data_IF_094159221301
#
_entry.id   IF_094159221301
#
_cell.length_a   1.000
_cell.length_b   1.000
_cell.length_c   1.000
_cell.angle_alpha   90.00
_cell.angle_beta   90.00
_cell.angle_gamma   90.00
#
_symmetry.space_group_name_H-M   'P 1'
#
loop_
_entity.id
_entity.type
_entity.pdbx_description
1 polymer ?
#
# COMPACT_ATOMS: atom_id res chain seq x y z
N UNK A 1 -1.26 -15.28 -8.61
CA UNK A 1 -2.67 -14.85 -8.37
C UNK A 1 -2.66 -13.38 -7.52
N UNK A 2 -2.07 -13.38 -6.84
CA UNK A 2 -2.04 -11.77 -5.88
C UNK A 2 -1.52 -11.09 -6.64
N UNK A 3 -0.20 -11.07 -7.58
CA UNK A 3 -0.06 -9.91 -8.45
C UNK A 3 -0.81 -9.36 -9.66
N UNK A 4 -1.56 -10.47 -10.05
CA UNK A 4 -2.53 -10.24 -11.15
C UNK A 4 -3.55 -9.47 -10.66
N UNK A 5 -4.35 -9.99 -9.00
CA UNK A 5 -5.12 -9.24 -8.59
C UNK A 5 -4.98 -8.24 -8.28
N UNK A 6 -3.79 -7.61 -7.62
CA UNK A 6 -3.24 -6.19 -7.36
C UNK A 6 -3.36 -5.05 -9.07
N UNK A 7 -3.05 -5.91 -10.04
CA UNK A 7 -2.67 -4.84 -11.82
C UNK A 7 -4.43 -4.90 -12.00
N UNK A 8 -5.35 -5.78 -11.78
CA UNK A 8 -6.51 -5.55 -12.10
C UNK A 8 -7.32 -4.23 -11.11
N UNK A 9 -6.68 -4.31 -10.15
CA UNK A 9 -7.52 -2.93 -9.31
C UNK A 9 -6.94 -2.32 -9.64
N UNK A 10 -5.64 -2.16 -10.04
CA UNK A 10 -4.79 -0.91 -10.02
C UNK A 10 -5.22 -0.20 -11.85
N UNK A 11 -5.49 -1.02 -12.11
CA UNK A 11 -5.86 -0.84 -13.54
C UNK A 11 -7.51 0.12 -13.67
N UNK A 12 -8.57 -0.91 -12.87
CA UNK A 12 -9.62 -0.02 -12.20
C UNK A 12 -9.80 1.31 -11.57
N UNK A 13 -8.16 1.50 -10.88
CA UNK A 13 -8.26 2.97 -10.35
C UNK A 13 -7.55 3.96 -11.38
N UNK A 14 -7.23 3.25 -12.87
CA UNK A 14 -6.48 4.21 -13.42
C UNK A 14 -5.20 4.44 -13.39
N UNK A 15 -4.11 3.57 -12.50
CA UNK A 15 -3.16 3.85 -12.09
C UNK A 15 -2.22 3.09 -13.19
N UNK A 16 -0.94 3.16 -13.18
CA UNK A 16 0.08 2.56 -13.46
C UNK A 16 0.29 1.37 -13.25
N UNK A 17 1.29 0.60 -13.54
CA UNK A 17 1.54 -0.56 -12.55
C UNK A 17 2.99 -0.71 -13.42
N UNK A 18 3.65 -1.59 -12.39
CA UNK A 18 5.48 -1.86 -12.74
C UNK A 18 5.42 -2.93 -12.19
N UNK A 19 6.39 -3.68 -12.36
CA UNK A 19 6.95 -4.69 -11.65
C UNK A 19 8.38 -4.60 -11.59
N UNK A 20 8.59 -4.86 -10.03
CA UNK A 20 9.85 -5.43 -9.13
C UNK A 20 10.45 -6.55 -8.94
N UNK A 21 11.13 -7.08 -9.33
CA UNK A 21 11.43 -8.62 -10.13
C UNK A 21 12.69 -8.86 -8.51
N UNK A 22 12.36 -10.20 -7.91
CA UNK A 22 14.02 -9.97 -6.14
C UNK A 22 14.42 -11.53 -6.74
N UNK A 23 15.36 -11.59 -8.04
CA UNK A 23 15.97 -12.69 -8.25
C UNK A 23 16.69 -13.66 -7.22
N UNK A 24 16.61 -13.09 -5.86
CA UNK A 24 17.78 -13.66 -4.88
C UNK A 24 16.41 -14.98 -4.29
N UNK A 25 14.96 -15.12 -5.08
CA UNK A 25 13.89 -16.34 -4.42
C UNK A 25 14.83 -17.26 -5.56
N UNK A 26 15.26 -17.39 -6.51
CA UNK A 26 15.93 -17.90 -7.26
C UNK A 26 16.80 -19.03 -6.41
N UNK A 27 17.70 -18.66 -5.95
CA UNK A 27 18.89 -19.20 -5.04
C UNK A 27 17.94 -19.84 -3.97
N UNK A 28 17.01 -19.08 -3.59
CA UNK A 28 16.44 -20.01 -2.23
C UNK A 28 15.63 -20.72 -2.60
N UNK A 29 14.85 -20.96 -3.84
CA UNK A 29 14.30 -22.21 -4.51
C UNK A 29 15.31 -23.25 -4.87
N UNK A 30 16.66 -23.01 -5.23
CA UNK A 30 17.70 -23.75 -5.56
C UNK A 30 17.73 -24.87 -4.15
N UNK A 31 18.00 -23.71 -2.81
CA UNK A 31 18.47 -24.14 -2.08
C UNK A 31 17.12 -25.36 -0.75
N UNK A 32 15.98 -25.24 -1.97
CA UNK A 32 14.94 -26.55 -1.01
C UNK A 32 13.75 -25.53 -0.54
N UNK A 33 13.90 -24.50 -1.26
CA UNK A 33 12.59 -23.08 -0.30
C UNK A 33 11.71 -23.12 -1.47
N UNK A 34 11.75 -24.21 -2.27
CA UNK A 34 10.40 -23.99 -3.46
C UNK A 34 8.79 -23.76 -2.79
N UNK A 35 8.14 -22.46 -2.91
CA UNK A 35 7.31 -21.88 -2.87
C UNK A 35 6.06 -22.30 -3.61
N UNK A 36 6.18 -23.09 -4.53
CA UNK A 36 5.35 -22.68 -5.29
C UNK A 36 5.24 -24.47 -6.41
N UNK A 37 6.17 -25.35 -5.60
CA UNK A 37 6.39 -26.93 -6.49
C UNK A 37 7.23 -27.00 -7.65
N UNK A 38 7.61 -25.79 -8.42
CA UNK A 38 8.48 -26.07 -9.09
C UNK A 38 9.94 -26.33 -8.61
N UNK A 39 10.07 -27.69 -9.30
CA UNK A 39 11.98 -27.51 -8.74
C UNK A 39 12.79 -26.73 -9.72
N UNK A 40 13.39 -25.55 -9.29
CA UNK A 40 14.55 -25.28 -9.42
C UNK A 40 16.39 -25.32 -9.23
N UNK A 41 16.47 -25.33 -10.40
CA UNK A 41 17.77 -25.90 -9.61
C UNK A 41 19.09 -24.69 -10.42
N UNK A 42 20.42 -25.01 -10.11
CA UNK A 42 21.14 -23.87 -10.88
C UNK A 42 21.56 -23.90 -12.07
N UNK A 43 21.15 -24.99 -12.93
CA UNK A 43 20.93 -25.34 -14.25
C UNK A 43 19.90 -25.42 -15.15
N UNK A 44 18.45 -24.91 -14.33
CA UNK A 44 17.54 -24.39 -15.09
C UNK A 44 17.54 -23.08 -14.25
N UNK A 45 17.45 -22.78 -14.15
CA UNK A 45 17.41 -20.72 -13.42
C UNK A 45 17.65 -19.97 -14.69
N UNK A 46 17.78 -19.81 -15.22
CA UNK A 46 17.85 -19.23 -16.36
C UNK A 46 16.70 -19.38 -17.16
N UNK A 47 16.38 -20.48 -17.48
CA UNK A 47 14.83 -20.92 -18.07
C UNK A 47 13.52 -20.83 -17.13
N UNK A 48 13.75 -20.59 -15.87
CA UNK A 48 13.01 -20.38 -14.95
C UNK A 48 13.00 -18.91 -15.18
N UNK A 49 14.17 -18.08 -14.46
CA UNK A 49 13.44 -16.72 -15.14
C UNK A 49 13.08 -16.21 -17.00
N UNK A 50 13.39 -17.02 -17.36
CA UNK A 50 12.87 -16.72 -18.58
C UNK A 50 11.32 -16.98 -19.17
N UNK A 51 10.43 -18.15 -18.34
CA UNK A 51 9.57 -18.05 -18.08
C UNK A 51 8.67 -17.28 -17.20
N UNK A 52 9.31 -16.66 -16.22
CA UNK A 52 8.48 -15.95 -15.63
C UNK A 52 8.13 -14.22 -16.25
N UNK A 53 9.58 -14.10 -17.48
CA UNK A 53 9.44 -12.63 -17.77
C UNK A 53 8.11 -12.77 -19.11
N UNK A 54 8.12 -14.48 -19.67
CA UNK A 54 7.38 -14.70 -20.54
C UNK A 54 5.83 -14.63 -20.11
N UNK A 55 5.83 -14.73 -18.46
CA UNK A 55 4.28 -14.72 -17.59
C UNK A 55 4.34 -13.44 -17.74
N UNK A 56 5.22 -12.16 -17.07
CA UNK A 56 5.20 -11.29 -17.00
C UNK A 56 4.59 -10.33 -18.50
N UNK A 57 5.56 -10.74 -19.60
CA UNK A 57 4.85 -10.40 -21.33
C UNK A 57 3.59 -10.39 -21.31
N UNK A 58 3.07 -11.59 -21.49
CA UNK A 58 1.52 -11.84 -21.40
C UNK A 58 0.34 -11.53 -20.34
N UNK A 59 0.71 -10.91 -19.10
CA UNK A 59 -0.24 -10.68 -18.40
C UNK A 59 -0.09 -9.16 -18.19
N UNK A 60 1.18 -8.85 -18.37
CA UNK A 60 1.30 -7.16 -17.87
C UNK A 60 2.00 -6.32 -19.28
N UNK A 61 3.26 -6.79 -19.85
CA UNK A 61 3.88 -5.56 -20.51
C UNK A 61 2.72 -5.09 -22.00
N UNK A 62 1.82 -6.29 -22.23
CA UNK A 62 1.23 -5.62 -23.25
C UNK A 62 -0.14 -4.72 -23.12
N UNK A 63 -0.36 -4.70 -21.65
CA UNK A 63 -1.64 -3.78 -20.96
C UNK A 63 -1.01 -2.55 -20.94
N UNK A 64 -2.13 -1.40 -21.43
CA UNK A 64 -1.88 -0.28 -21.52
C UNK A 64 -1.71 0.84 -20.23
N UNK A 65 -2.63 -0.16 -19.25
CA UNK A 65 -1.63 0.67 -17.82
C UNK A 65 -0.42 -0.38 -17.37
N UNK A 66 0.64 -0.80 -17.55
CA UNK A 66 1.60 -0.86 -17.16
C UNK A 66 2.53 0.31 -17.75
N UNK A 67 3.11 0.50 -16.74
CA UNK A 67 4.29 1.51 -16.91
C UNK A 67 5.50 1.64 -17.98
N UNK A 68 5.60 2.33 -19.18
CA UNK A 68 6.40 2.44 -19.78
C UNK A 68 7.25 3.77 -20.04
N UNK A 69 8.39 3.51 -20.21
CA UNK A 69 9.36 4.71 -20.22
C UNK A 69 10.05 4.74 -21.91
N UNK A 70 9.95 5.47 -22.65
CA UNK A 70 10.12 5.66 -23.99
C UNK A 70 9.70 4.51 -24.84
N UNK A 71 8.43 3.96 -24.39
CA UNK A 71 7.69 2.85 -25.08
C UNK A 71 7.84 1.73 -24.34
N UNK A 72 9.10 1.39 -23.70
CA UNK A 72 9.54 0.20 -23.21
C UNK A 72 8.70 -0.26 -21.94
N UNK A 73 8.53 -1.44 -21.43
CA UNK A 73 7.96 -1.62 -20.33
C UNK A 73 8.76 -1.19 -18.97
N UNK A 74 8.62 -0.39 -17.91
CA UNK A 74 9.48 -0.53 -16.60
C UNK A 74 10.04 -1.83 -16.15
N UNK A 75 11.07 -2.52 -15.94
CA UNK A 75 10.49 -3.56 -14.85
C UNK A 75 12.44 -3.10 -14.48
N UNK A 76 12.01 -3.55 -13.07
CA UNK A 76 12.81 -3.13 -11.57
C UNK A 76 13.58 -4.74 -11.62
N UNK A 77 14.84 -5.08 -11.03
CA UNK A 77 15.43 -5.78 -10.09
C UNK A 77 15.27 -5.60 -9.25
N UNK A 78 14.94 -6.14 -8.05
CA UNK A 78 15.94 -5.71 -6.30
C UNK A 78 16.86 -6.31 -6.49
N UNK A 79 18.04 -5.93 -6.34
CA UNK A 79 19.76 -6.66 -6.74
C UNK A 79 19.77 -5.75 -7.77
N UNK A 80 21.10 -6.91 -8.27
CA UNK A 80 20.91 -8.11 -8.78
C UNK A 80 21.53 -9.10 -7.65
N UNK A 81 20.63 -10.08 -7.29
CA UNK A 81 21.38 -10.84 -6.06
C UNK A 81 22.00 -12.40 -6.50
N UNK A 82 21.36 -13.28 -7.45
CA UNK A 82 21.85 -14.37 -8.08
C UNK A 82 22.01 -14.05 -9.56
N UNK A 83 21.74 -13.52 -10.17
CA UNK A 83 21.94 -12.84 -12.20
C UNK A 83 22.41 -11.62 -12.22
N UNK A 84 23.87 -11.76 -11.51
CA UNK A 84 24.99 -10.79 -10.88
C UNK A 84 25.40 -9.84 -12.67
N UNK A 85 25.64 -10.98 -13.67
CA UNK A 85 26.32 -10.99 -15.05
C UNK A 85 24.78 -9.95 -16.23
N UNK A 86 25.14 -8.93 -17.11
CA UNK A 86 24.88 -8.56 -17.75
C UNK A 86 24.47 -10.02 -19.40
N UNK A 87 25.04 -10.44 -19.40
CA UNK A 87 24.89 -11.75 -20.07
C UNK A 87 23.51 -12.46 -19.88
N UNK A 88 23.09 -12.78 -18.52
CA UNK A 88 21.92 -13.20 -18.21
C UNK A 88 20.61 -12.94 -17.93
N UNK A 89 20.84 -11.62 -18.05
CA UNK A 89 19.83 -10.63 -18.25
C UNK A 89 19.35 -10.33 -19.64
N UNK A 90 20.30 -10.31 -20.36
CA UNK A 90 20.70 -10.30 -21.58
C UNK A 90 20.05 -11.87 -22.40
N UNK A 91 20.28 -13.00 -21.87
CA UNK A 91 19.30 -14.05 -22.43
C UNK A 91 18.34 -14.30 -21.66
N UNK A 92 17.96 -13.94 -20.24
CA UNK A 92 16.81 -13.26 -20.11
C UNK A 92 15.77 -13.00 -21.09
N UNK A 93 16.07 -11.68 -21.21
CA UNK A 93 15.33 -10.94 -22.09
C UNK A 93 14.89 -11.51 -23.72
N UNK A 94 15.92 -12.53 -23.96
CA UNK A 94 16.16 -12.57 -25.12
C UNK A 94 14.43 -13.34 -25.89
N UNK A 95 14.45 -14.33 -24.95
CA UNK A 95 12.72 -15.00 -25.22
C UNK A 95 11.30 -13.83 -25.12
N UNK A 96 11.34 -12.45 -25.05
CA UNK A 96 10.11 -11.70 -25.02
C UNK A 96 10.64 -11.31 -26.67
N UNK A 97 9.20 -10.60 -26.80
CA UNK A 97 8.76 -9.93 -28.52
C UNK A 97 9.66 -8.78 -28.21
N UNK A 98 10.70 -8.07 -29.61
CA UNK A 98 11.54 -7.07 -29.56
C UNK A 98 11.08 -5.70 -29.15
N UNK A 99 9.84 -5.98 -28.94
CA UNK A 99 8.49 -4.83 -28.09
C UNK A 99 8.42 -4.21 -27.17
N UNK A 100 8.19 -5.70 -26.39
CA UNK A 100 8.24 -5.91 -24.89
C UNK A 100 9.60 -5.98 -24.19
N UNK A 101 10.55 -5.66 -24.99
CA UNK A 101 11.95 -5.67 -24.42
C UNK A 101 11.92 -4.20 -23.30
N UNK A 102 12.25 -4.77 -21.82
CA UNK A 102 11.93 -3.49 -20.63
C UNK A 102 12.94 -2.45 -21.00
N UNK A 103 12.34 -1.67 -20.13
CA UNK A 103 13.28 -0.79 -19.64
C UNK A 103 14.09 -1.28 -18.19
N UNK A 104 15.31 -1.74 -18.34
CA UNK A 104 15.44 -2.93 -17.20
C UNK A 104 16.51 -1.73 -15.93
N UNK A 105 15.69 -2.01 -14.64
CA UNK A 105 16.74 -0.76 -13.86
C UNK A 105 16.50 -2.03 -12.84
N UNK A 106 18.40 -1.83 -11.93
CA UNK A 106 18.61 -2.82 -11.25
C UNK A 106 18.83 -1.73 -9.96
N UNK A 107 19.05 -2.71 -8.69
CA UNK A 107 19.43 -1.70 -7.43
C UNK A 107 20.74 -1.04 -7.16
N UNK A 108 20.77 0.57 -6.92
CA UNK A 108 22.39 1.22 -6.70
C UNK A 108 23.25 0.97 -7.95
N UNK A 109 23.56 0.46 -8.64
CA UNK A 109 24.62 0.07 -9.97
C UNK A 109 24.05 -0.43 -11.25
N UNK A 110 23.74 0.30 -11.92
CA UNK A 110 23.54 -0.20 -13.60
C UNK A 110 24.28 -1.25 -13.99
N UNK A 111 23.52 -2.43 -14.28
CA UNK A 111 24.05 -3.50 -15.42
C UNK A 111 24.09 -3.07 -17.23
N UNK A 112 25.38 -3.08 -17.76
CA UNK A 112 25.26 -2.48 -18.92
C UNK A 112 24.37 -3.44 -20.13
N UNK A 113 23.20 -4.50 -19.81
CA UNK A 113 21.91 -4.69 -20.17
C UNK A 113 20.87 -3.84 -19.99
N UNK A 114 20.91 -3.05 -18.54
CA UNK A 114 20.11 -2.06 -18.25
C UNK A 114 19.86 -0.88 -18.99
N UNK A 115 18.68 -0.31 -18.78
CA UNK A 115 18.69 1.43 -19.02
C UNK A 115 18.96 2.08 -17.93
N UNK A 116 19.21 1.83 -16.51
CA UNK A 116 19.89 2.32 -15.38
C UNK A 116 19.63 1.66 -14.02
N UNK A 117 19.90 2.41 -12.95
CA UNK A 117 19.14 1.43 -11.57
C UNK A 117 18.26 2.31 -10.95
N UNK A 118 17.85 2.12 -9.71
CA UNK A 118 17.29 2.64 -8.64
C UNK A 118 18.09 2.99 -7.35
N UNK A 119 18.21 3.84 -6.57
CA UNK A 119 18.55 3.77 -5.25
C UNK A 119 17.36 2.81 -4.33
N UNK A 120 17.86 2.62 -2.95
CA UNK A 120 17.17 2.33 -2.05
C UNK A 120 17.76 3.13 -0.49
N UNK A 121 17.15 2.66 0.72
CA UNK A 121 17.62 2.97 1.72
C UNK A 121 18.94 2.49 2.42
N UNK A 122 20.05 3.02 2.26
CA UNK A 122 21.19 2.30 1.85
C UNK A 122 21.78 1.70 3.60
N UNK A 123 20.96 0.89 3.77
CA UNK A 123 21.25 0.32 5.57
C UNK A 123 22.49 -0.25 5.70
N UNK A 124 23.25 -0.97 4.73
CA UNK A 124 24.44 -1.51 4.77
C UNK A 124 25.30 -0.59 5.30
N UNK A 125 25.29 0.79 4.96
CA UNK A 125 26.39 1.70 5.88
C UNK A 125 26.01 1.99 7.05
N UNK A 126 25.11 1.25 7.80
CA UNK A 126 24.48 1.69 9.09
C UNK A 126 25.87 1.22 9.95
N UNK A 127 26.21 -0.23 9.20
CA UNK A 127 26.68 -1.51 10.19
C UNK A 127 26.12 -2.04 10.77
N UNK A 128 24.91 -1.86 11.13
CA UNK A 128 23.11 -2.50 12.45
C UNK A 128 23.18 -1.73 12.62
N UNK A 129 23.72 -0.30 13.11
CA UNK A 129 23.25 0.91 13.93
C UNK A 129 22.26 1.82 13.20
N UNK A 130 22.90 3.19 13.56
CA UNK A 130 21.93 4.45 13.20
C UNK A 130 23.39 5.11 11.91
N UNK A 131 21.83 4.91 10.88
CA UNK A 131 22.56 5.17 9.44
C UNK A 131 22.63 7.19 9.59
N UNK A 132 23.52 7.59 9.77
CA UNK A 132 23.81 9.06 9.44
C UNK A 132 23.36 9.92 8.71
N UNK A 133 22.78 11.20 8.64
CA UNK A 133 22.62 11.80 7.99
C UNK A 133 23.61 12.27 6.53
N UNK A 134 25.14 12.73 7.40
CA UNK A 134 26.15 12.30 6.05
C UNK A 134 26.53 10.94 5.25
N UNK A 135 26.26 9.98 6.01
CA UNK A 135 26.37 8.82 5.35
C UNK A 135 25.28 8.70 4.06
N UNK A 136 23.86 9.26 4.59
CA UNK A 136 22.75 9.21 3.78
C UNK A 136 23.17 9.92 1.98
N UNK A 137 23.64 11.24 2.89
CA UNK A 137 24.09 12.39 1.53
C UNK A 137 25.02 12.16 0.82
N UNK A 138 25.86 11.05 0.88
CA UNK A 138 27.23 10.73 0.75
C UNK A 138 27.19 9.87 -0.57
N UNK A 139 25.84 8.89 -0.05
CA UNK A 139 25.47 7.67 -0.37
C UNK A 139 24.51 8.56 -1.78
N UNK A 140 23.78 9.18 -1.72
CA UNK A 140 23.04 10.15 -2.62
C UNK A 140 23.78 10.82 -4.14
N UNK A 141 24.14 11.01 -3.21
CA UNK A 141 25.25 12.17 -4.15
C UNK A 141 26.18 11.07 -5.02
N UNK A 142 26.31 10.01 -4.03
CA UNK A 142 27.81 9.23 -4.93
C UNK A 142 26.57 8.34 -6.11
N UNK A 143 25.50 8.43 -6.05
CA UNK A 143 24.42 7.57 -6.74
C UNK A 143 24.11 8.56 -7.75
N UNK A 144 23.57 9.55 -7.98
CA UNK A 144 23.20 10.83 -8.74
C UNK A 144 24.70 11.13 -9.49
N UNK A 145 26.18 10.96 -9.31
CA UNK A 145 27.27 11.15 -9.61
C UNK A 145 27.65 9.83 -11.04
N UNK A 146 26.89 8.89 -10.31
CA UNK A 146 27.16 7.84 -11.51
C UNK A 146 26.23 7.59 -12.49
N UNK A 147 25.05 8.38 -12.05
CA UNK A 147 23.75 8.05 -12.91
C UNK A 147 23.53 9.37 -13.89
N UNK A 148 24.57 10.08 -13.55
CA UNK A 148 24.53 11.22 -14.81
C UNK A 148 25.49 10.49 -16.13
N UNK A 149 25.63 9.28 -16.03
CA UNK A 149 26.23 8.55 -17.40
C UNK A 149 25.23 7.32 -17.77
N UNK A 150 24.16 7.32 -17.33
CA UNK A 150 23.20 6.38 -17.38
C UNK A 150 22.45 6.72 -18.56
N UNK A 151 21.43 6.02 -19.36
CA UNK A 151 20.74 6.60 -20.20
C UNK A 151 19.00 6.75 -19.58
N UNK A 152 18.73 5.94 -18.16
CA UNK A 152 17.69 6.58 -17.44
C UNK A 152 18.39 6.62 -15.98
N UNK A 153 17.51 7.24 -15.06
CA UNK A 153 17.57 6.48 -13.57
C UNK A 153 16.41 6.71 -13.20
N UNK A 154 16.13 5.91 -11.75
CA UNK A 154 14.93 6.21 -10.61
C UNK A 154 15.59 6.47 -9.59
N UNK A 155 14.75 7.82 -8.87
CA UNK A 155 15.29 8.31 -7.81
C UNK A 155 14.34 7.29 -6.91
N UNK A 156 14.91 7.16 -5.05
CA UNK A 156 14.39 6.82 -4.42
C UNK A 156 13.84 7.80 -3.54
N UNK A 157 12.44 7.95 -2.62
CA UNK A 157 12.52 8.99 -1.29
C UNK A 157 11.70 7.89 -0.50
N UNK A 158 12.20 8.28 0.42
CA UNK A 158 11.97 7.23 1.73
C UNK A 158 11.49 7.85 3.01
N UNK A 159 10.72 7.83 4.10
CA UNK A 159 10.64 8.51 5.06
C UNK A 159 11.01 8.17 6.42
N UNK A 160 11.84 6.51 6.63
CA UNK A 160 12.68 6.07 7.54
C UNK A 160 13.10 4.63 7.30
N UNK A 161 13.67 4.42 8.20
CA UNK A 161 14.09 2.68 8.23
C UNK A 161 14.17 2.10 10.04
N UNK A 162 13.35 0.73 10.26
CA UNK A 162 13.54 0.46 11.55
C UNK A 162 12.41 -0.59 11.10
N UNK A 163 13.77 -1.87 11.33
CA UNK A 163 13.45 -3.01 10.80
C UNK A 163 13.03 -3.87 12.32
N UNK A 164 11.98 -4.65 12.34
CA UNK A 164 12.10 -5.67 12.98
C UNK A 164 12.04 -7.25 12.67
N UNK A 165 13.41 -7.18 12.52
CA UNK A 165 13.62 -8.51 11.93
C UNK A 165 14.32 -9.40 12.85
N UNK A 166 15.41 -8.81 13.97
CA UNK A 166 15.56 -8.75 15.00
C UNK A 166 14.66 -9.56 16.04
N UNK A 167 13.93 -8.79 16.44
CA UNK A 167 12.70 -8.97 17.03
C UNK A 167 11.65 -9.94 16.54
N UNK A 168 11.96 -10.16 15.67
CA UNK A 168 10.55 -11.11 14.95
C UNK A 168 11.51 -12.47 14.87
N UNK A 169 12.88 -12.46 14.70
CA UNK A 169 13.83 -13.91 14.72
C UNK A 169 13.74 -14.03 13.49
N UNK A 170 13.52 -13.17 12.65
CA UNK A 170 13.81 -13.39 11.04
C UNK A 170 15.27 -13.30 10.75
N UNK A 171 16.15 -12.27 11.44
CA UNK A 171 17.42 -12.03 11.35
C UNK A 171 17.87 -11.02 11.55
N UNK A 172 19.37 -10.60 11.55
CA UNK A 172 19.95 -9.24 11.85
C UNK A 172 19.31 -8.26 11.63
N UNK A 173 19.15 -7.00 12.67
CA UNK A 173 18.83 -5.92 11.87
C UNK A 173 19.32 -5.12 11.40
N UNK A 174 19.03 -4.76 10.30
CA UNK A 174 20.24 -3.87 9.44
C UNK A 174 20.42 -2.20 9.77
N UNK A 175 19.56 -2.17 10.87
CA UNK A 175 19.87 -0.54 11.83
C UNK A 175 19.11 0.26 11.71
N UNK A 176 18.93 1.56 11.87
CA UNK A 176 18.00 2.05 11.90
C UNK A 176 18.19 4.17 11.58
N UNK A 177 17.54 4.44 10.58
CA UNK A 177 17.23 5.68 9.56
C UNK A 177 16.48 6.62 10.48
N UNK A 178 16.52 7.93 11.09
CA UNK A 178 15.64 8.58 11.82
C UNK A 178 14.56 9.44 10.62
N UNK A 179 13.55 9.16 11.38
CA UNK A 179 12.77 9.98 10.37
C UNK A 179 12.72 11.83 10.14
N UNK A 180 13.20 11.97 11.48
CA UNK A 180 13.65 13.49 11.31
C UNK A 180 12.13 14.47 11.35
N UNK A 181 11.19 14.10 12.29
CA UNK A 181 9.77 14.43 12.31
C UNK A 181 9.47 14.75 10.65
N UNK A 182 9.71 13.45 9.71
CA UNK A 182 9.49 13.72 8.17
C UNK A 182 10.39 15.01 7.57
N UNK A 183 11.69 15.27 8.29
CA UNK A 183 12.46 15.77 7.58
C UNK A 183 13.29 14.49 6.58
N UNK A 184 13.66 13.67 6.74
CA UNK A 184 13.99 12.38 6.16
C UNK A 184 13.37 12.42 4.54
N UNK A 185 11.99 12.33 4.81
CA UNK A 185 11.15 12.41 3.75
C UNK A 185 11.38 13.37 2.65
N UNK A 186 11.34 14.54 3.46
CA UNK A 186 11.56 15.95 2.95
C UNK A 186 12.57 15.83 1.76
N UNK A 187 13.74 15.64 2.64
CA UNK A 187 15.12 15.83 2.02
C UNK A 187 14.92 14.88 0.84
N UNK A 188 14.81 13.98 0.65
CA UNK A 188 15.15 12.35 -0.10
C UNK A 188 14.14 12.59 -1.18
N UNK A 189 12.66 13.31 -1.37
CA UNK A 189 11.57 13.62 -1.92
C UNK A 189 12.17 14.55 -2.95
N UNK A 190 12.43 16.07 -1.91
CA UNK A 190 13.13 17.35 -3.05
C UNK A 190 14.00 17.05 -3.71
N UNK A 191 14.69 16.31 -3.41
CA UNK A 191 16.35 15.73 -4.25
C UNK A 191 15.78 15.11 -4.63
N UNK A 192 15.45 13.86 -5.36
CA UNK A 192 14.22 12.87 -6.21
C UNK A 192 13.65 13.90 -7.05
N UNK A 193 12.96 14.74 -6.80
CA UNK A 193 12.28 15.87 -7.89
C UNK A 193 13.10 16.75 -8.61
N UNK A 194 14.41 16.62 -8.10
CA UNK A 194 15.23 17.97 -8.79
C UNK A 194 16.08 17.68 -9.55
N UNK A 195 16.08 16.59 -9.45
CA UNK A 195 17.82 15.44 -9.85
C UNK A 195 17.95 15.04 -11.71
N UNK A 196 16.40 15.19 -11.66
CA UNK A 196 16.39 14.67 -13.36
C UNK A 196 16.09 13.57 -13.74
N UNK A 197 15.74 12.57 -12.23
CA UNK A 197 15.42 11.46 -12.61
C UNK A 197 14.21 10.94 -13.44
N UNK A 198 13.88 9.35 -14.11
CA UNK A 198 12.80 9.43 -15.36
C UNK A 198 11.69 9.20 -14.13
N UNK A 199 11.69 8.69 -13.18
CA UNK A 199 10.28 8.56 -12.39
C UNK A 199 11.19 8.98 -11.22
N UNK A 200 10.33 8.55 -9.79
CA UNK A 200 10.55 8.69 -8.27
C UNK A 200 9.78 7.40 -8.01
N UNK A 201 10.65 6.47 -7.18
CA UNK A 201 10.44 5.50 -6.08
C UNK A 201 9.90 6.23 -4.67
N UNK A 202 8.35 5.72 -4.34
CA UNK A 202 8.23 5.83 -2.63
C UNK A 202 8.53 5.02 -2.15
N UNK A 203 9.68 4.80 -1.32
CA UNK A 203 9.73 2.91 -0.26
C UNK A 203 9.63 3.82 0.97
N UNK A 204 8.55 3.05 1.22
CA UNK A 204 7.59 2.03 0.49
C UNK A 204 5.54 2.25 0.85
N UNK A 205 4.93 1.66 0.70
CA UNK A 205 4.01 2.27 0.96
C UNK A 205 3.38 1.41 2.45
N UNK A 206 3.79 -0.04 2.39
CA UNK A 206 3.26 -0.73 3.33
C UNK A 206 4.54 -1.61 3.83
N UNK A 207 5.74 -1.20 3.99
CA UNK A 207 6.86 -2.65 4.68
C UNK A 207 7.03 -2.21 5.87
N UNK A 208 6.06 -2.26 6.62
CA UNK A 208 6.05 -2.78 8.26
C UNK A 208 7.10 -3.12 8.93
N UNK A 209 7.62 -4.52 8.09
CA UNK A 209 8.85 -4.82 8.59
C UNK A 209 9.84 -4.39 8.01
N UNK A 210 10.26 -3.52 7.29
CA UNK A 210 11.41 -2.07 7.60
C UNK A 210 11.25 -0.83 8.08
N UNK A 211 9.57 -0.48 8.70
CA UNK A 211 9.13 0.68 8.89
C UNK A 211 9.27 1.70 7.89
N UNK A 212 9.67 1.37 6.46
CA UNK A 212 9.73 2.33 5.73
C UNK A 212 8.38 2.93 5.32
N UNK A 213 7.33 2.17 5.56
CA UNK A 213 5.65 2.77 5.55
C UNK A 213 5.56 4.31 5.34
N UNK A 214 4.81 4.71 4.44
CA UNK A 214 4.09 5.86 4.22
C UNK A 214 2.73 5.87 4.40
N UNK A 215 2.36 4.94 4.15
CA UNK A 215 0.69 4.51 4.78
C UNK A 215 0.29 4.68 5.87
N UNK A 216 -0.56 5.69 6.41
CA UNK A 216 -0.89 6.20 7.21
C UNK A 216 -1.09 5.29 8.63
N UNK A 217 -0.45 5.65 9.88
CA UNK A 217 -0.39 4.93 10.67
C UNK A 217 -0.85 5.73 12.13
N UNK A 218 -1.19 4.70 13.43
CA UNK A 218 -1.55 5.46 14.42
C UNK A 218 -0.53 6.48 14.77
N UNK A 219 0.89 6.15 14.28
CA UNK A 219 1.99 7.07 14.88
C UNK A 219 2.06 8.00 14.40
N UNK A 220 2.14 7.87 12.66
CA UNK A 220 2.69 9.07 11.79
C UNK A 220 1.23 9.84 11.39
N UNK A 221 0.16 8.95 11.26
CA UNK A 221 -1.32 9.86 10.53
C UNK A 221 -1.43 9.98 9.36
N UNK A 222 -1.64 11.39 8.85
CA UNK A 222 -1.04 11.18 7.90
C UNK A 222 -0.04 12.16 7.09
N UNK A 223 0.73 12.40 7.67
CA UNK A 223 2.18 13.59 7.79
C UNK A 223 2.87 12.85 6.67
N UNK A 224 3.01 11.83 5.96
CA UNK A 224 4.03 11.21 5.06
C UNK A 224 3.36 12.07 4.17
N UNK A 225 2.20 11.83 3.84
CA UNK A 225 1.41 11.58 2.52
C UNK A 225 1.27 13.33 2.35
N UNK A 226 1.03 14.09 3.53
CA UNK A 226 0.51 15.76 3.03
C UNK A 226 2.47 16.29 2.60
N UNK A 227 3.13 15.28 3.48
CA UNK A 227 4.85 16.22 2.68
C UNK A 227 4.58 15.85 1.36
N UNK A 228 4.37 14.72 1.07
CA UNK A 228 4.32 14.04 -0.97
C UNK A 228 3.57 14.91 -1.60
N UNK A 229 2.28 15.37 -0.80
CA UNK A 229 1.29 16.34 -1.38
C UNK A 229 1.86 17.76 -1.95
N UNK A 230 2.40 18.22 -0.80
CA UNK A 230 3.22 19.45 -0.73
C UNK A 230 4.32 19.49 -1.41
N UNK A 231 5.36 18.70 -1.75
CA UNK A 231 6.57 18.89 -2.65
C UNK A 231 6.29 18.29 -3.96
N UNK A 232 4.68 17.77 -4.33
CA UNK A 232 4.42 17.70 -5.24
C UNK A 232 3.71 19.25 -6.21
N UNK A 233 3.09 19.76 -5.21
CA UNK A 233 2.67 21.02 -5.82
C UNK A 233 3.99 22.01 -5.88
N UNK A 234 4.78 22.38 -5.13
CA UNK A 234 5.95 22.77 -5.21
C UNK A 234 6.80 22.53 -6.56
N UNK A 235 7.12 20.91 -6.59
CA UNK A 235 7.75 20.69 -7.92
C UNK A 235 7.57 20.57 -9.23
N UNK A 236 6.22 20.14 -9.25
CA UNK A 236 5.52 18.98 -10.15
C UNK A 236 4.28 19.59 -10.67
N UNK A 237 3.15 20.04 -9.93
CA UNK A 237 2.53 20.04 -10.20
C UNK A 237 1.98 21.57 -9.43
N UNK A 238 1.93 22.67 -9.64
CA UNK A 238 1.22 23.48 -8.69
C UNK A 238 -0.49 23.77 -9.01
N UNK A 239 -1.23 22.80 -9.32
CA UNK A 239 -2.51 23.32 -9.36
C UNK A 239 -3.13 21.80 -9.07
N UNK A 240 -2.03 21.09 -8.16
CA UNK A 240 -2.27 20.02 -7.64
C UNK A 240 -3.39 20.41 -6.55
N UNK A 241 -4.70 19.60 -6.75
CA UNK A 241 -5.97 20.36 -5.99
C UNK A 241 -6.45 19.30 -4.64
N UNK A 242 -5.63 18.17 -4.09
CA UNK A 242 -5.84 17.29 -3.51
C UNK A 242 -5.14 17.43 -2.08
N UNK A 243 -6.12 18.22 -1.17
CA UNK A 243 -5.74 18.14 -0.02
C UNK A 243 -5.74 17.45 1.38
N UNK A 244 -5.10 18.04 2.30
CA UNK A 244 -4.81 16.74 3.26
C UNK A 244 -6.40 16.51 3.95
N UNK A 245 -7.23 17.34 3.82
CA UNK A 245 -8.49 16.76 4.41
C UNK A 245 -9.38 15.89 3.91
N UNK A 246 -8.36 15.80 2.41
CA UNK A 246 -9.42 14.73 1.18
C UNK A 246 -8.23 13.28 1.77
N UNK A 247 -7.47 13.26 2.18
CA UNK A 247 -6.30 11.61 2.13
C UNK A 247 -7.03 11.08 3.41
N UNK A 248 -8.22 11.06 4.13
CA UNK A 248 -9.11 10.01 4.28
C UNK A 248 -9.59 9.52 3.66
N UNK A 249 -10.37 9.74 2.52
CA UNK A 249 -11.31 9.66 1.81
C UNK A 249 -10.84 7.90 1.50
N UNK A 250 -9.46 7.98 0.84
CA UNK A 250 -9.77 5.97 0.80
C UNK A 250 -9.80 5.24 2.09
N UNK A 251 -9.33 5.47 3.22
CA UNK A 251 -9.63 4.84 4.31
C UNK A 251 -11.54 4.92 5.07
N UNK A 252 -12.11 5.73 4.82
CA UNK A 252 -12.98 6.31 4.99
C UNK A 252 -13.98 4.95 4.03
N UNK A 253 -13.84 5.34 2.50
CA UNK A 253 -14.41 4.42 1.92
C UNK A 253 -14.07 2.97 1.83
N UNK A 254 -13.04 2.24 2.19
CA UNK A 254 -12.38 1.01 2.87
C UNK A 254 -13.77 0.59 4.08
N UNK A 255 -13.65 1.40 4.98
CA UNK A 255 -14.34 0.86 5.93
C UNK A 255 -15.86 0.88 5.98
N UNK A 256 -16.27 1.93 5.39
CA UNK A 256 -17.71 1.69 4.73
C UNK A 256 -17.96 0.31 3.99
N UNK A 257 -16.84 0.57 2.58
CA UNK A 257 -16.86 -1.06 2.20
C UNK A 257 -17.35 -2.19 3.03
N UNK A 258 -16.19 -2.04 4.15
CA UNK A 258 -16.12 -3.49 4.19
C UNK A 258 -17.87 -3.70 5.54
N UNK A 259 -18.55 -2.58 5.95
CA UNK A 259 -19.62 -2.58 7.00
C UNK A 259 -20.86 -2.42 5.82
N UNK A 260 -20.71 -2.59 5.29
CA UNK A 260 -22.21 -2.61 3.92
C UNK A 260 -21.27 -3.64 2.69
N UNK A 261 -20.60 -4.40 2.46
CA UNK A 261 -19.99 -5.40 1.43
C UNK A 261 -21.17 -6.52 1.33
N UNK A 262 -22.53 -6.76 2.28
CA UNK A 262 -23.26 -7.50 1.91
C UNK A 262 -24.39 -7.01 1.46
N UNK A 263 -24.40 -5.41 1.06
CA UNK A 263 -26.16 -4.85 0.77
C UNK A 263 -25.55 -4.55 -0.47
N UNK A 264 -26.36 -4.79 -1.56
CA UNK A 264 -26.11 -4.34 -3.14
C UNK A 264 -26.54 -3.11 -2.88
N UNK A 265 -27.42 -2.48 -2.82
CA UNK A 265 -27.92 -1.25 -2.87
C UNK A 265 -26.33 0.02 -2.36
N UNK A 266 -25.99 -0.20 -1.38
CA UNK A 266 -25.08 0.50 -0.89
C UNK A 266 -23.76 0.03 -1.38
N UNK A 267 -23.84 -1.07 -1.69
CA UNK A 267 -22.47 -1.58 -2.40
C UNK A 267 -22.48 -0.51 -4.02
N UNK A 268 -23.16 -0.49 -4.17
CA UNK A 268 -23.65 0.06 -5.86
C UNK A 268 -23.52 1.69 -5.64
N UNK A 269 -23.88 2.22 -4.70
CA UNK A 269 -23.44 3.62 -4.07
C UNK A 269 -22.40 3.80 -3.50
N UNK A 270 -21.45 2.61 -3.07
CA UNK A 270 -19.81 2.68 -2.88
C UNK A 270 -18.91 2.64 -3.94
N UNK A 271 -19.82 2.08 -5.06
CA UNK A 271 -18.98 2.05 -6.42
C UNK A 271 -19.12 3.56 -7.37
N UNK A 272 -20.26 4.09 -6.75
CA UNK A 272 -20.02 5.68 -7.42
C UNK A 272 -18.68 6.60 -6.76
N UNK A 273 -19.08 5.64 -5.38
CA UNK A 273 -18.20 7.05 -4.89
C UNK A 273 -16.65 6.78 -5.23
N UNK A 274 -16.36 5.41 -5.01
CA UNK A 274 -14.97 4.73 -6.20
C UNK A 274 -14.35 5.67 -7.03
N UNK A 275 -16.00 5.68 -7.90
CA UNK A 275 -15.64 6.48 -9.35
C UNK A 275 -15.54 8.17 -9.35
N UNK A 276 -15.89 8.64 -8.34
CA UNK A 276 -15.74 9.95 -7.51
C UNK A 276 -14.41 10.37 -7.29
N UNK A 277 -13.61 9.75 -6.35
CA UNK A 277 -12.63 9.46 -5.82
C UNK A 277 -11.62 9.31 -7.24
N UNK A 278 -12.00 8.66 -7.74
CA UNK A 278 -10.80 8.22 -8.92
C UNK A 278 -11.03 9.19 -10.30
N UNK A 279 -12.14 9.97 -10.44
CA UNK A 279 -12.23 10.75 -11.05
C UNK A 279 -11.74 12.31 -10.67
N UNK A 280 -11.55 12.68 -9.46
CA UNK A 280 -10.85 13.53 -8.83
C UNK A 280 -11.64 14.62 -8.15
N UNK A 281 -12.97 13.98 -8.53
CA UNK A 281 -14.42 14.68 -7.41
C UNK A 281 -14.29 14.64 -6.79
N UNK A 282 -13.32 14.93 -5.12
CA UNK A 282 -13.20 14.63 -3.47
C UNK A 282 -14.10 15.05 -2.93
N UNK A 283 -14.67 16.67 -3.23
CA UNK A 283 -15.82 16.80 -2.35
C UNK A 283 -16.96 16.12 -2.80
N UNK A 284 -17.49 15.82 -3.99
CA UNK A 284 -18.52 15.10 -4.08
C UNK A 284 -18.48 13.87 -3.46
N UNK A 285 -17.50 13.16 -3.63
CA UNK A 285 -17.20 11.78 -2.63
C UNK A 285 -16.95 11.86 -1.35
N UNK A 286 -16.11 13.02 -0.65
CA UNK A 286 -16.34 13.19 0.70
C UNK A 286 -17.99 13.49 1.18
N UNK A 287 -18.40 14.14 0.61
CA UNK A 287 -20.55 14.47 1.08
C UNK A 287 -21.06 13.03 1.20
N UNK A 288 -20.74 12.02 0.05
CA UNK A 288 -21.77 10.75 -0.20
C UNK A 288 -21.03 9.79 0.84
N UNK A 289 -19.64 10.09 1.19
CA UNK A 289 -19.17 9.34 2.59
C UNK A 289 -19.72 9.51 3.84
N UNK A 290 -19.59 11.03 4.16
CA UNK A 290 -20.09 11.79 5.19
C UNK A 290 -21.75 10.92 5.35
N UNK A 291 -22.50 11.72 3.98
CA UNK A 291 -24.11 11.06 4.47
C UNK A 291 -24.44 9.47 4.34
N UNK A 292 -22.96 8.19 3.58
CA UNK A 292 -23.48 7.27 4.21
C UNK A 292 -22.64 6.74 5.85
N UNK A 293 -22.01 7.54 6.65
CA UNK A 293 -21.48 7.75 7.76
C UNK A 293 -22.59 7.70 8.93
N UNK A 294 -23.39 8.96 8.54
CA UNK A 294 -24.60 9.05 9.17
C UNK A 294 -25.81 8.30 8.85
N UNK A 295 -25.88 7.29 8.51
CA UNK A 295 -26.65 6.44 7.84
C UNK A 295 -25.98 5.03 9.00
N UNK A 296 -25.30 4.83 9.73
CA UNK A 296 -24.66 4.01 10.92
C UNK A 296 -25.53 4.27 12.13
N UNK A 297 -26.04 3.38 12.39
CA UNK A 297 -26.63 3.07 13.84
C UNK A 297 -25.41 2.97 14.93
N UNK A 298 -25.51 4.03 15.73
CA UNK A 298 -24.21 4.18 16.78
C UNK A 298 -24.76 4.18 18.18
N UNK A 299 -24.70 3.40 19.17
CA UNK A 299 -24.84 2.51 20.19
C UNK A 299 -23.79 3.90 21.33
N UNK A 300 -24.58 5.11 22.27
CA UNK A 300 -23.98 5.67 23.29
C UNK A 300 -25.22 5.53 24.09
N UNK A 301 -24.29 6.26 25.70
CA UNK A 301 -24.37 6.63 27.32
C UNK A 301 -25.13 5.58 27.35
N UNK A 302 -24.00 4.34 27.38
CA UNK A 302 -24.30 3.17 28.15
C UNK A 302 -24.32 3.44 29.86
N UNK A 303 -25.81 3.19 30.08
CA UNK A 303 -26.05 3.38 31.73
C UNK A 303 -26.04 1.77 32.04
N UNK A 304 -25.78 1.43 33.57
CA UNK A 304 -26.38 0.73 34.61
C UNK A 304 -27.05 1.35 35.57
N UNK A 305 -28.20 0.99 35.90
CA UNK A 305 -28.57 1.43 37.00
C UNK A 305 -29.59 0.57 37.68
N UNK A 306 -28.72 -0.15 38.65
CA UNK A 306 -29.44 -1.10 39.50
C UNK A 306 -29.10 -2.48 38.71
N UNK A 307 -30.32 -3.16 38.63
CA UNK A 307 -30.26 -4.38 37.95
C UNK A 307 -30.92 -3.41 36.19
N UNK A 308 -30.65 -2.60 35.73
CA UNK A 308 -31.20 -2.23 34.61
C UNK A 308 -30.07 -1.84 33.89
N UNK A 309 -30.05 -2.08 32.39
CA UNK A 309 -28.76 -1.62 31.23
C UNK A 309 -30.06 -0.75 30.56
N UNK A 310 -29.49 0.45 30.25
CA UNK A 310 -29.93 1.35 29.26
C UNK A 310 -28.67 1.57 28.04
N UNK A 311 -29.09 2.13 26.69
CA UNK A 311 -28.24 2.73 26.22
C UNK A 311 -29.56 3.40 24.79
N UNK A 312 -28.47 4.19 24.17
CA UNK A 312 -29.30 5.24 23.37
C UNK A 312 -28.71 4.47 21.96
N UNK A 313 -29.38 4.79 20.88
CA UNK A 313 -29.20 4.31 19.58
C UNK A 313 -29.82 5.56 18.77
N UNK A 314 -28.65 6.34 18.06
CA UNK A 314 -28.60 7.03 17.07
C UNK A 314 -27.93 7.00 15.90
N UNK A 315 -28.08 7.92 14.81
CA UNK A 315 -27.29 7.12 13.59
C UNK A 315 -29.14 7.83 12.92
N UNK A 316 -28.60 6.78 11.63
CA UNK A 316 -29.94 7.06 11.11
C UNK A 316 -30.91 5.45 11.25
N UNK A 317 -31.47 6.53 12.24
CA UNK A 317 -32.56 5.52 12.94
C UNK A 317 -34.36 5.70 11.66
N UNK A 318 -34.34 6.14 11.01
CA UNK A 318 -35.25 6.78 10.09
C UNK A 318 -35.13 5.29 8.74
N UNK A 319 -34.21 4.16 8.83
CA UNK A 319 -34.76 3.19 8.30
C UNK A 319 -35.28 1.90 9.27
N UNK A 320 -35.46 2.17 10.72
CA UNK A 320 -35.85 1.50 12.13
C UNK A 320 -34.44 0.97 12.65
N UNK A 321 -34.69 0.20 13.80
CA UNK A 321 -33.33 -0.63 14.37
C UNK A 321 -33.82 -2.00 14.94
N UNK A 322 -32.50 -2.45 15.03
CA UNK A 322 -32.76 -3.91 15.56
C UNK A 322 -32.09 -4.28 16.54
N UNK A 323 -32.17 -4.37 17.89
CA UNK A 323 -31.00 -5.07 18.66
C UNK A 323 -31.57 -6.19 18.99
N UNK A 324 -30.21 -6.94 19.06
CA UNK A 324 -30.02 -8.34 18.38
C UNK A 324 -29.42 -8.66 19.73
N UNK A 325 -29.12 -9.26 20.74
CA UNK A 325 -28.49 -10.37 22.25
C UNK A 325 -27.61 -11.46 21.74
N UNK A 326 -26.51 -11.73 22.06
CA UNK A 326 -26.00 -12.50 22.61
C UNK A 326 -25.39 -13.34 23.85
N UNK A 327 -24.84 -14.00 24.28
CA UNK A 327 -24.35 -14.20 24.99
C UNK A 327 -23.17 -15.25 25.03
N UNK A 328 -22.68 -15.40 23.30
CA UNK A 328 -21.43 -16.09 23.09
C UNK A 328 -20.81 -15.16 22.04
N UNK A 329 -21.32 -14.32 21.33
CA UNK A 329 -20.93 -13.45 20.55
C UNK A 329 -20.43 -14.45 18.93
N UNK A 330 -21.24 -15.20 19.02
CA UNK A 330 -21.24 -16.14 17.52
C UNK A 330 -23.04 -16.07 17.68
N UNK A 331 -23.75 -16.72 18.34
CA UNK A 331 -25.18 -16.73 18.21
C UNK A 331 -25.94 -15.14 18.13
N UNK A 332 -26.97 -14.85 17.44
CA UNK A 332 -27.29 -13.67 17.51
C UNK A 332 -28.77 -13.52 17.42
N UNK A 333 -29.65 -13.05 18.59
CA UNK A 333 -31.11 -13.56 18.71
C UNK A 333 -31.75 -12.25 18.59
N UNK A 334 -32.66 -11.34 18.05
CA UNK A 334 -33.67 -10.26 17.98
C UNK A 334 -34.23 -10.13 19.36
N UNK A 335 -33.96 -9.12 20.36
CA UNK A 335 -34.40 -8.63 21.38
C UNK A 335 -35.25 -7.43 21.46
N UNK A 336 -35.07 -6.51 20.34
CA UNK A 336 -36.29 -5.56 20.25
C UNK A 336 -36.17 -4.86 18.98
N UNK A 337 -37.46 -4.85 18.16
CA UNK A 337 -37.26 -3.86 16.73
C UNK A 337 -37.92 -3.22 17.10
N UNK A 338 -37.08 -1.66 16.60
CA UNK A 338 -38.32 -0.48 16.77
C UNK A 338 -38.47 -0.21 15.15
N UNK A 339 -39.57 0.36 15.34
CA UNK A 339 -39.92 0.77 13.69
C UNK A 339 -39.01 2.15 13.10
N UNK A 340 -39.82 2.22 11.79
CA UNK A 340 -39.12 3.49 11.13
C UNK A 340 -39.33 4.76 12.01
N UNK A 341 -38.21 5.61 12.68
CA UNK A 341 -38.73 6.59 13.59
C UNK A 341 -37.56 8.20 13.25
N UNK A 342 -37.84 9.19 13.51
CA UNK A 342 -37.00 10.05 13.51
C UNK A 342 -35.96 10.86 14.32
N UNK A 343 -36.62 9.77 15.38
CA UNK A 343 -36.42 10.08 17.09
C UNK A 343 -35.24 9.44 17.57
N UNK A 344 -34.85 10.01 18.58
CA UNK A 344 -33.57 9.33 19.31
C UNK A 344 -34.41 7.95 20.00
N UNK A 345 -33.75 6.96 19.66
CA UNK A 345 -33.90 5.50 20.18
C UNK A 345 -33.39 5.30 21.51
N UNK A 346 -33.99 4.99 22.59
CA UNK A 346 -33.95 4.30 23.83
C UNK A 346 -33.57 2.67 24.11
N UNK A 347 -32.66 1.89 23.73
CA UNK A 347 -33.36 0.67 24.29
C UNK A 347 -32.63 0.09 26.14
N UNK A 348 -33.39 -0.61 26.54
CA UNK A 348 -33.87 -0.34 28.07
C UNK A 348 -33.52 -1.86 28.28
N UNK A 349 -33.06 -2.88 28.89
CA UNK A 349 -33.26 -3.74 29.11
C UNK A 349 -32.71 -4.56 31.03
N UNK A 350 -33.40 -5.70 31.77
CA UNK A 350 -32.73 -5.83 32.79
C UNK A 350 -31.88 -6.57 32.57
N UNK A 351 -30.62 -6.81 33.80
CA UNK A 351 -29.54 -7.80 34.03
C UNK A 351 -30.22 -8.63 34.62
N UNK A 352 -30.27 -10.08 34.10
CA UNK A 352 -30.06 -11.10 34.67
C UNK A 352 -29.18 -11.61 35.46
N UNK A 353 -28.88 -12.25 36.16
CA UNK A 353 -27.78 -12.90 37.65
C UNK A 353 -26.70 -13.91 36.93
N UNK A 354 -27.11 -14.12 35.65
CA UNK A 354 -25.84 -15.11 35.40
C UNK A 354 -25.61 -15.43 34.06
N UNK A 355 -25.26 -14.78 32.99
CA UNK A 355 -24.94 -14.30 31.93
C UNK A 355 -24.51 -13.07 31.57
N UNK A 356 -23.13 -13.56 30.84
CA UNK A 356 -22.69 -12.33 29.75
C UNK A 356 -23.59 -11.91 28.72
N UNK A 357 -24.36 -10.79 28.26
CA UNK A 357 -24.70 -10.58 27.87
C UNK A 357 -23.98 -9.76 26.62
N UNK A 358 -24.30 -9.85 25.06
CA UNK A 358 -23.87 -8.79 24.88
C UNK A 358 -24.48 -8.36 23.58
N UNK A 359 -24.16 -6.60 23.16
CA UNK A 359 -25.63 -6.23 22.10
C UNK A 359 -24.87 -5.50 20.68
N UNK A 360 -25.89 -5.56 19.64
CA UNK A 360 -25.46 -4.91 18.67
C UNK A 360 -26.67 -4.37 18.58
N UNK A 361 -26.46 -3.60 17.19
CA UNK A 361 -27.61 -2.75 16.72
C UNK A 361 -27.48 -2.50 15.07
N UNK A 362 -28.47 -2.87 14.55
CA UNK A 362 -28.74 -3.08 12.96
C UNK A 362 -29.86 -2.68 12.52
N UNK A 363 -29.87 -2.25 10.97
CA UNK A 363 -31.26 -1.63 10.66
C UNK A 363 -31.72 -3.20 10.14
#
# INVERSE_FOLDING_TARGET
QRTLALFNYTRKAGLKFSLCYEDATIAAEINGGGMNGVNVTAGNALAHAQQTLLYAQSNFFTDASFLRLSNAPVFLNFGPQYFHNSSDWTAIFSVLNPTNRPAFFTEDNRLAAGAGAFDWPPMALSGGGILTPGQLLNYLAGFEQNAGSWPDFISSAFPRFHDFYAQASAGSSYGYLDDANGGTLTNTLSRAMTNGSAAIQIVTWNDFGEGTVVEPTREYGYRDLGIIQNLRRQYLEPGFSCHTNELALAFRFYNLRKQYGGNPALSAELDRVFTNIISGKLSVANSQLTGMEFRRLVVYDLLQAGDQVQFSIGGDVAAGARVQMSTNLTTWSDDRTYPVTTNLLIFTTNTTQDVCRFFRVEH
#
